data_IF_135993987377
#
_entry.id   IF_135993987377
#
_cell.length_a   1.000
_cell.length_b   1.000
_cell.length_c   1.000
_cell.angle_alpha   90.00
_cell.angle_beta   90.00
_cell.angle_gamma   90.00
#
_symmetry.space_group_name_H-M   'P 1'
#
loop_
_entity.id
_entity.type
_entity.pdbx_description
1 polymer ?
#
# COMPACT_ATOMS: atom_id res chain seq x y z
N UNK A 1 48.36 -14.58 -21.98
CA UNK A 1 49.13 -15.42 -21.91
C UNK A 1 48.50 -16.75 -20.62
N UNK A 2 47.67 -17.60 -20.62
CA UNK A 2 47.03 -18.19 -19.66
C UNK A 2 48.43 -18.67 -18.55
N UNK A 3 48.19 -19.00 -17.44
CA UNK A 3 48.91 -19.49 -16.58
C UNK A 3 49.13 -20.78 -16.47
N UNK A 4 47.82 -21.80 -17.01
CA UNK A 4 48.45 -23.12 -17.12
C UNK A 4 47.28 -23.68 -18.47
N UNK A 5 47.89 -24.24 -19.66
CA UNK A 5 47.24 -24.21 -20.99
C UNK A 5 46.09 -24.88 -21.05
N UNK A 6 45.59 -25.99 -19.85
CA UNK A 6 44.59 -26.97 -19.69
C UNK A 6 42.93 -26.53 -19.38
N UNK A 7 43.47 -25.70 -18.02
CA UNK A 7 42.48 -25.30 -17.43
C UNK A 7 41.94 -23.82 -17.93
N UNK A 8 40.30 -23.44 -17.40
CA UNK A 8 39.83 -22.52 -17.87
C UNK A 8 40.49 -21.05 -16.58
N UNK A 9 40.75 -20.20 -16.86
CA UNK A 9 41.16 -19.02 -16.19
C UNK A 9 39.94 -18.42 -15.23
N UNK A 10 40.15 -18.38 -14.10
CA UNK A 10 39.59 -17.68 -12.66
C UNK A 10 38.82 -16.79 -13.51
N UNK A 11 37.49 -16.28 -13.26
CA UNK A 11 36.57 -14.84 -13.59
C UNK A 11 37.70 -14.06 -13.17
N UNK A 12 37.88 -13.69 -12.33
CA UNK A 12 38.62 -12.24 -11.30
C UNK A 12 39.42 -12.29 -12.31
N UNK A 13 40.65 -13.47 -12.78
CA UNK A 13 41.85 -13.18 -13.57
C UNK A 13 41.24 -12.71 -15.43
N UNK A 14 40.24 -13.20 -15.86
CA UNK A 14 39.58 -12.77 -16.85
C UNK A 14 39.49 -11.30 -16.95
N UNK A 15 38.45 -11.09 -16.17
CA UNK A 15 38.26 -9.57 -15.78
C UNK A 15 39.79 -8.22 -15.72
N UNK A 16 40.27 -8.61 -14.69
CA UNK A 16 41.32 -8.03 -14.64
C UNK A 16 42.11 -8.10 -15.73
N UNK A 17 42.11 -8.89 -17.11
CA UNK A 17 42.83 -9.21 -18.18
C UNK A 17 41.88 -8.40 -19.13
N UNK A 18 40.90 -8.42 -19.28
CA UNK A 18 39.93 -7.88 -20.18
C UNK A 18 40.14 -6.49 -20.15
N UNK A 19 39.99 -5.99 -18.87
CA UNK A 19 39.99 -3.88 -18.67
C UNK A 19 41.33 -4.10 -19.01
N UNK A 20 42.87 -4.30 -18.40
CA UNK A 20 43.61 -4.24 -19.13
C UNK A 20 44.03 -4.08 -21.10
N UNK A 21 43.32 -5.05 -21.62
CA UNK A 21 43.42 -5.26 -23.02
C UNK A 21 42.17 -4.15 -23.35
N UNK A 22 41.09 -3.50 -22.80
CA UNK A 22 39.86 -2.69 -23.20
C UNK A 22 40.88 -1.50 -23.20
N UNK A 23 41.58 -0.59 -21.76
CA UNK A 23 42.39 0.17 -21.67
C UNK A 23 42.97 0.80 -23.27
N UNK A 24 44.03 -0.54 -23.54
CA UNK A 24 44.69 0.08 -24.79
C UNK A 24 43.73 -0.19 -26.38
N UNK A 25 42.63 -1.15 -26.40
CA UNK A 25 42.34 -1.48 -27.46
C UNK A 25 40.76 0.04 -27.84
N UNK A 26 40.77 0.66 -26.89
CA UNK A 26 39.85 1.85 -27.08
C UNK A 26 40.18 2.79 -28.13
N UNK A 27 41.12 2.47 -28.15
CA UNK A 27 42.55 3.91 -28.88
C UNK A 27 42.35 3.21 -30.19
N UNK A 28 42.00 2.14 -30.67
CA UNK A 28 42.06 1.53 -32.06
C UNK A 28 40.44 0.77 -31.84
N UNK A 29 40.22 1.75 -33.05
CA UNK A 29 38.34 1.23 -33.35
C UNK A 29 37.87 0.41 -33.92
N UNK A 30 39.10 -0.02 -34.69
CA UNK A 30 39.23 -1.20 -35.69
C UNK A 30 39.34 -2.71 -35.08
N UNK A 31 39.90 -2.28 -33.81
CA UNK A 31 39.90 -3.64 -32.97
C UNK A 31 38.82 -4.82 -33.00
N UNK A 32 39.11 -6.41 -33.79
CA UNK A 32 37.99 -6.74 -33.93
C UNK A 32 37.48 -7.11 -32.79
N UNK A 33 37.77 -7.44 -31.40
CA UNK A 33 36.75 -8.02 -30.35
C UNK A 33 36.32 -6.50 -30.03
N UNK A 34 36.50 -5.41 -30.25
CA UNK A 34 35.69 -4.01 -29.68
C UNK A 34 34.96 -4.47 -30.22
N UNK A 35 34.75 -4.45 -31.76
CA UNK A 35 33.67 -4.22 -32.75
C UNK A 35 32.79 -5.39 -32.91
N UNK A 36 33.04 -6.66 -32.30
CA UNK A 36 32.12 -8.19 -31.61
C UNK A 36 31.55 -7.24 -30.82
N UNK A 37 32.30 -6.98 -29.71
CA UNK A 37 31.67 -6.72 -28.51
C UNK A 37 30.35 -5.41 -28.48
N UNK A 38 30.32 -4.79 -29.36
CA UNK A 38 29.48 -3.68 -29.57
C UNK A 38 28.47 -4.10 -30.77
N UNK A 39 28.82 -5.02 -31.17
CA UNK A 39 27.83 -5.58 -32.11
C UNK A 39 26.76 -6.55 -31.59
N UNK A 40 27.11 -7.22 -30.56
CA UNK A 40 26.51 -8.02 -29.80
C UNK A 40 25.63 -7.40 -28.81
N UNK A 41 26.34 -6.24 -28.18
CA UNK A 41 25.80 -5.18 -27.67
C UNK A 41 24.14 -4.42 -28.19
N UNK A 42 24.86 -4.20 -29.05
CA UNK A 42 23.72 -3.29 -30.23
C UNK A 42 22.91 -4.21 -31.04
N UNK A 43 22.97 -5.26 -31.34
CA UNK A 43 22.41 -6.70 -32.03
C UNK A 43 21.83 -7.62 -31.55
N UNK A 44 22.21 -7.95 -29.93
CA UNK A 44 21.64 -9.14 -29.61
C UNK A 44 20.85 -8.94 -28.16
N UNK A 45 22.06 -7.67 -27.65
CA UNK A 45 21.88 -7.38 -26.23
C UNK A 45 20.54 -6.88 -26.12
N UNK A 46 20.91 -5.48 -27.60
CA UNK A 46 19.63 -4.44 -27.23
C UNK A 46 18.53 -4.38 -28.11
N UNK A 47 17.39 -3.93 -27.76
CA UNK A 47 16.30 -4.34 -29.00
C UNK A 47 16.40 -2.54 -29.23
N UNK A 48 17.35 -1.96 -30.21
CA UNK A 48 17.43 -0.78 -30.53
C UNK A 48 15.99 -0.70 -31.64
N UNK A 49 16.03 -1.18 -32.35
CA UNK A 49 14.67 -0.99 -33.43
C UNK A 49 13.28 -0.71 -32.59
N UNK A 50 12.67 -1.26 -31.23
CA UNK A 50 12.23 -1.23 -30.49
C UNK A 50 12.27 0.17 -29.97
N UNK A 51 13.25 0.46 -29.07
CA UNK A 51 13.46 1.93 -28.32
C UNK A 51 13.43 3.35 -29.98
N UNK A 52 13.89 2.51 -30.46
CA UNK A 52 13.20 4.21 -31.96
C UNK A 52 12.15 4.10 -32.00
N UNK A 53 11.12 2.97 -32.05
CA UNK A 53 9.76 2.90 -32.62
C UNK A 53 9.20 3.56 -31.02
N UNK A 54 9.61 3.25 -29.85
CA UNK A 54 8.78 3.72 -28.38
C UNK A 54 8.55 5.36 -28.51
N UNK A 55 10.34 5.83 -29.19
CA UNK A 55 10.51 7.24 -28.92
C UNK A 55 9.57 8.04 -30.11
N UNK A 56 9.80 7.49 -31.47
CA UNK A 56 8.82 7.52 -32.61
C UNK A 56 7.32 7.78 -31.42
N UNK A 57 6.52 7.07 -31.12
CA UNK A 57 5.62 7.36 -30.70
C UNK A 57 5.06 8.19 -29.43
N UNK A 58 6.05 8.56 -28.89
CA UNK A 58 6.71 9.59 -28.02
C UNK A 58 6.14 11.01 -28.63
N UNK A 59 6.99 11.24 -29.54
CA UNK A 59 6.67 12.83 -30.31
C UNK A 59 5.69 12.38 -30.99
N UNK A 60 5.28 11.87 -31.14
CA UNK A 60 3.60 11.32 -32.10
C UNK A 60 2.72 11.62 -31.44
N UNK A 61 2.99 11.52 -29.83
CA UNK A 61 2.06 11.97 -28.91
C UNK A 61 1.24 10.77 -28.85
N UNK A 62 1.35 9.75 -28.75
CA UNK A 62 0.56 8.24 -29.38
C UNK A 62 0.73 7.39 -27.60
N UNK A 63 2.09 7.57 -27.07
CA UNK A 63 2.79 7.81 -25.23
C UNK A 63 2.19 9.06 -24.40
N UNK A 64 1.39 8.72 -23.90
CA UNK A 64 1.77 9.86 -22.68
C UNK A 64 2.73 9.82 -21.86
N UNK A 65 3.06 10.95 -21.76
CA UNK A 65 4.18 11.57 -20.26
C UNK A 65 3.28 12.12 -18.83
N UNK A 66 3.88 11.09 -17.80
CA UNK A 66 2.87 12.03 -16.87
C UNK A 66 4.32 12.47 -15.73
N UNK A 67 4.37 13.78 -15.48
CA UNK A 67 5.53 13.71 -14.24
C UNK A 67 4.71 13.89 -13.15
N UNK A 68 5.12 12.85 -12.28
CA UNK A 68 4.37 12.66 -10.55
C UNK A 68 5.53 12.94 -9.51
N UNK A 69 5.38 13.62 -8.57
CA UNK A 69 6.41 14.06 -7.78
C UNK A 69 5.82 13.86 -6.70
N UNK A 70 6.51 12.80 -5.53
CA UNK A 70 5.93 11.93 -4.53
C UNK A 70 7.24 12.24 -3.42
N UNK A 71 6.31 12.40 -2.01
CA UNK A 71 6.89 12.53 -1.17
C UNK A 71 7.49 11.10 -0.46
N UNK A 72 7.22 10.38 -0.58
CA UNK A 72 7.81 8.76 -0.68
C UNK A 72 8.06 8.08 -1.70
N UNK A 73 8.94 6.85 -2.64
CA UNK A 73 8.71 6.36 -3.53
C UNK A 73 7.45 5.60 -3.95
N UNK A 74 6.74 5.37 -4.88
CA UNK A 74 5.53 4.47 -5.54
C UNK A 74 6.25 2.80 -5.43
N UNK A 75 5.13 2.12 -5.17
CA UNK A 75 4.90 0.54 -5.16
C UNK A 75 6.15 -0.06 -6.42
N UNK A 76 6.03 0.67 -7.91
CA UNK A 76 6.95 0.44 -8.43
C UNK A 76 8.28 1.13 -8.43
N UNK A 77 8.47 2.21 -8.43
CA UNK A 77 9.81 2.74 -7.75
C UNK A 77 10.34 2.00 -6.75
N UNK A 78 9.80 1.41 -5.63
CA UNK A 78 10.27 0.84 -4.61
C UNK A 78 11.31 -0.49 -5.23
N UNK A 79 10.46 -0.97 -6.11
CA UNK A 79 10.95 -2.58 -6.48
C UNK A 79 12.13 -2.31 -7.64
N UNK A 80 12.13 -1.16 -8.30
CA UNK A 80 13.02 -0.76 -8.63
C UNK A 80 14.37 -0.30 -8.44
N UNK A 81 14.38 0.33 -7.15
CA UNK A 81 15.95 0.99 -6.13
C UNK A 81 16.03 -0.46 -5.60
N UNK A 82 15.75 -1.34 -5.36
CA UNK A 82 15.70 -2.54 -4.81
C UNK A 82 16.91 -3.28 -6.02
N UNK A 83 16.31 -3.38 -6.86
CA UNK A 83 16.95 -4.13 -8.27
C UNK A 83 18.48 -3.47 -8.52
N UNK A 84 18.30 -2.04 -8.17
CA UNK A 84 19.44 -0.92 -8.78
C UNK A 84 20.62 -1.38 -7.58
N UNK A 85 20.27 -1.39 -6.31
CA UNK A 85 21.48 -1.61 -5.57
C UNK A 85 21.90 -3.15 -5.30
N UNK A 86 20.92 -4.14 -5.87
CA UNK A 86 21.52 -5.35 -5.78
C UNK A 86 22.29 -5.71 -7.40
N UNK A 87 22.47 -4.71 -8.21
CA UNK A 87 23.20 -4.97 -9.00
C UNK A 87 24.78 -3.99 -9.17
N UNK A 88 25.31 -3.39 -7.55
CA UNK A 88 26.12 -2.72 -7.30
C UNK A 88 26.63 -3.37 -6.24
N UNK A 89 26.07 -4.33 -5.58
CA UNK A 89 26.70 -5.03 -4.47
C UNK A 89 27.89 -5.97 -4.79
N UNK A 90 27.96 -6.19 -6.26
CA UNK A 90 28.64 -7.29 -6.52
C UNK A 90 29.94 -6.05 -7.76
N UNK A 91 29.73 -5.29 -7.93
CA UNK A 91 30.60 -4.55 -8.52
C UNK A 91 31.74 -3.53 -7.80
N UNK A 92 32.94 -4.56 -7.17
CA UNK A 92 33.96 -4.15 -6.71
C UNK A 92 34.94 -3.44 -7.10
N UNK A 93 34.51 -2.76 -8.16
CA UNK A 93 35.81 -1.75 -8.65
C UNK A 93 35.35 -0.60 -9.38
N UNK A 94 34.25 -0.16 -8.96
CA UNK A 94 33.68 1.45 -8.94
C UNK A 94 34.49 2.13 -7.91
N UNK A 95 34.73 3.69 -8.33
CA UNK A 95 35.31 4.47 -7.42
C UNK A 95 34.48 4.96 -6.06
N UNK A 96 34.75 5.37 -5.19
CA UNK A 96 34.36 5.41 -3.28
C UNK A 96 33.29 6.70 -3.73
N UNK A 97 33.53 7.68 -4.49
CA UNK A 97 33.12 8.95 -4.78
C UNK A 97 31.32 8.84 -4.71
N UNK A 98 30.89 7.71 -5.73
CA UNK A 98 30.06 7.45 -6.21
C UNK A 98 29.31 6.11 -5.41
N UNK A 99 29.74 5.01 -4.21
CA UNK A 99 29.62 4.84 -3.27
C UNK A 99 28.92 5.45 -2.35
N UNK A 100 29.55 6.77 -1.95
CA UNK A 100 29.25 7.41 -0.57
C UNK A 100 27.98 8.23 -1.34
N UNK A 101 27.49 8.77 -2.74
CA UNK A 101 26.38 9.14 -2.76
C UNK A 101 25.17 8.22 -2.65
N UNK A 102 25.16 7.25 -3.37
CA UNK A 102 24.22 5.65 -3.06
C UNK A 102 24.28 5.83 -1.99
N UNK A 103 24.96 5.45 -1.02
CA UNK A 103 24.83 4.82 0.52
C UNK A 103 24.09 5.67 1.35
N UNK A 104 24.06 7.29 0.68
CA UNK A 104 23.29 8.35 1.41
C UNK A 104 21.85 8.48 0.98
N UNK A 105 21.67 7.75 -0.17
CA UNK A 105 20.28 7.63 -0.63
C UNK A 105 19.33 6.33 0.05
N UNK A 106 20.48 5.38 1.07
CA UNK A 106 19.64 4.13 1.55
C UNK A 106 18.85 4.60 2.46
N UNK A 107 17.35 4.79 3.08
CA UNK A 107 16.73 5.28 4.07
C UNK A 107 16.33 3.78 4.43
N UNK A 108 16.83 3.70 5.93
CA UNK A 108 16.62 2.39 6.30
C UNK A 108 15.29 2.06 6.93
N UNK A 109 14.26 2.68 6.89
CA UNK A 109 12.96 2.29 6.51
C UNK A 109 12.36 1.58 5.53
N UNK A 110 12.92 1.90 4.35
CA UNK A 110 12.32 1.80 3.13
C UNK A 110 13.06 0.51 2.77
N UNK A 111 14.23 -0.17 3.31
CA UNK A 111 14.97 -1.42 3.62
C UNK A 111 14.27 -2.38 4.58
N UNK A 112 14.08 -1.75 5.90
CA UNK A 112 13.33 -2.64 6.70
C UNK A 112 11.82 -3.06 5.83
N UNK A 113 10.96 -2.28 5.38
CA UNK A 113 9.69 -2.36 4.61
C UNK A 113 10.05 -3.49 3.07
N UNK A 114 11.38 -3.68 3.02
CA UNK A 114 11.67 -4.49 1.77
C UNK A 114 12.21 -5.89 1.74
N UNK A 115 12.91 -5.43 2.54
CA UNK A 115 13.44 -7.10 3.72
C UNK A 115 12.33 -7.52 3.82
N UNK A 116 11.41 -7.48 4.16
CA UNK A 116 10.38 -8.50 4.75
C UNK A 116 10.09 -8.46 6.60
N UNK A 117 9.46 -7.74 7.16
CA UNK A 117 9.01 -7.90 8.01
C UNK A 117 7.73 -8.55 7.03
N UNK A 118 8.10 -10.10 7.98
CA UNK A 118 7.25 -11.19 7.23
C UNK A 118 5.40 -10.43 7.42
N UNK A 119 5.24 -10.50 6.04
CA UNK A 119 3.92 -10.25 5.64
C UNK A 119 3.04 -10.38 6.71
N UNK A 120 2.55 -9.70 7.73
CA UNK A 120 1.41 -9.81 9.17
C UNK A 120 0.28 -10.74 8.47
N UNK A 121 -0.12 -10.47 6.75
CA UNK A 121 -0.94 -11.44 5.93
C UNK A 121 -0.37 -12.86 6.37
N UNK A 122 0.60 -13.17 6.27
CA UNK A 122 0.99 -14.56 6.43
C UNK A 122 1.54 -14.99 8.00
N UNK A 123 1.34 -14.07 9.20
CA UNK A 123 1.79 -14.10 10.34
C UNK A 123 -0.04 -14.17 10.93
N UNK A 124 -0.99 -13.68 10.28
CA UNK A 124 -2.21 -13.62 11.19
C UNK A 124 -3.08 -14.89 10.62
N UNK A 125 -3.31 -15.84 11.53
CA UNK A 125 -4.42 -16.73 11.31
C UNK A 125 -5.41 -16.24 10.79
N UNK A 126 -6.24 -16.67 10.13
CA UNK A 126 -7.89 -16.54 9.55
C UNK A 126 -8.73 -16.89 10.70
N UNK A 127 -8.47 -17.37 11.54
CA UNK A 127 -9.46 -18.02 12.86
C UNK A 127 -9.77 -16.95 13.95
N UNK A 128 -8.26 -16.48 13.93
CA UNK A 128 -7.74 -14.96 14.60
C UNK A 128 -8.66 -14.08 14.27
N UNK A 129 -8.32 -13.57 13.15
CA UNK A 129 -8.96 -12.32 12.50
C UNK A 129 -10.46 -12.63 12.44
N UNK A 130 -11.27 -13.63 11.99
CA UNK A 130 -12.29 -14.32 12.38
C UNK A 130 -12.87 -14.18 13.92
N UNK A 131 -12.28 -14.41 14.88
CA UNK A 131 -12.59 -14.58 16.04
C UNK A 131 -12.44 -12.91 16.51
N UNK A 132 -11.67 -12.27 16.44
CA UNK A 132 -11.13 -10.77 16.50
C UNK A 132 -12.47 -9.68 16.10
N UNK A 133 -13.03 -10.18 14.90
CA UNK A 133 -13.48 -9.33 14.26
C UNK A 133 -15.39 -9.60 14.65
N UNK A 134 -15.69 -10.57 14.77
CA UNK A 134 -16.51 -11.31 16.00
C UNK A 134 -16.66 -10.43 17.23
N UNK A 135 -15.34 -10.10 18.15
CA UNK A 135 -15.39 -9.61 19.59
C UNK A 135 -15.45 -8.28 19.26
N UNK A 136 -14.62 -7.50 18.26
CA UNK A 136 -15.18 -6.08 18.14
C UNK A 136 -16.37 -5.76 17.43
N UNK A 137 -17.19 -6.84 16.66
CA UNK A 137 -18.49 -6.39 16.48
C UNK A 137 -19.45 -6.94 17.45
N UNK A 138 -19.04 -6.86 18.74
CA UNK A 138 -19.57 -7.41 19.88
C UNK A 138 -20.76 -8.73 19.36
N UNK A 139 -20.24 -9.52 18.82
CA UNK A 139 -21.36 -10.82 18.63
C UNK A 139 -20.39 -11.89 19.62
N UNK A 140 -19.67 -11.87 20.63
CA UNK A 140 -19.37 -12.54 21.34
C UNK A 140 -20.10 -12.89 22.47
N UNK A 141 -20.22 -13.74 23.47
CA UNK A 141 -21.11 -13.48 24.52
C UNK A 141 -20.10 -13.02 25.79
N UNK A 142 -18.96 -12.62 26.15
CA UNK A 142 -18.26 -12.16 26.58
C UNK A 142 -17.96 -10.24 26.65
N UNK A 143 -18.78 -10.15 25.17
CA UNK A 143 -19.18 -8.55 24.91
C UNK A 143 -20.29 -8.10 24.94
N UNK A 144 -21.03 -8.88 24.81
CA UNK A 144 -23.07 -8.98 24.74
C UNK A 144 -23.03 -7.64 25.73
N UNK A 145 -23.84 -7.17 25.17
CA UNK A 145 -24.68 -5.58 26.11
C UNK A 145 -25.32 -5.93 26.96
N UNK A 146 -26.03 -5.60 27.84
CA UNK A 146 -26.39 -6.32 29.01
C UNK A 146 -27.55 -4.60 29.60
N UNK A 147 -27.45 -3.92 29.14
CA UNK A 147 -27.75 -2.47 29.57
C UNK A 147 -28.02 -1.77 28.48
N UNK A 148 -29.23 -0.52 28.63
CA UNK A 148 -29.34 0.30 27.52
C UNK A 148 -28.50 1.15 27.21
N UNK A 149 -26.44 1.55 28.32
CA UNK A 149 -26.06 2.67 28.40
C UNK A 149 -24.43 1.95 27.01
N UNK A 150 -24.68 0.39 27.76
CA UNK A 150 -24.00 -0.48 26.61
C UNK A 150 -24.77 -0.05 24.96
N UNK A 151 -25.80 -0.53 24.94
CA UNK A 151 -26.68 -0.07 23.67
C UNK A 151 -26.32 1.11 23.13
N UNK A 152 -26.31 2.30 24.08
CA UNK A 152 -25.94 3.68 23.63
C UNK A 152 -24.20 4.00 23.56
N UNK A 153 -23.53 2.93 24.34
CA UNK A 153 -21.92 3.15 23.30
C UNK A 153 -21.70 1.92 22.90
N UNK A 154 -22.57 1.00 22.21
CA UNK A 154 -22.41 0.38 20.51
C UNK A 154 -22.70 1.18 19.77
N UNK A 155 -23.66 1.79 19.65
CA UNK A 155 -24.20 2.57 18.36
C UNK A 155 -23.08 3.75 18.29
N UNK A 156 -22.37 4.51 19.18
CA UNK A 156 -21.20 5.32 19.22
C UNK A 156 -19.76 4.56 18.64
N UNK A 157 -19.79 3.31 19.13
CA UNK A 157 -19.04 2.61 18.45
C UNK A 157 -19.02 1.60 16.92
N UNK A 158 -19.72 1.34 16.64
CA UNK A 158 -20.02 0.52 15.56
C UNK A 158 -21.03 1.38 14.08
N UNK A 159 -21.59 2.21 15.05
CA UNK A 159 -22.42 3.20 14.26
C UNK A 159 -23.69 2.71 14.16
N UNK A 160 -24.90 2.84 13.16
CA UNK A 160 -25.98 2.97 12.67
C UNK A 160 -26.24 1.17 12.64
N UNK A 161 -27.33 0.91 13.75
CA UNK A 161 -27.68 -0.82 13.33
C UNK A 161 -29.30 -0.52 13.39
N UNK A 162 -29.50 -1.89 12.91
CA UNK A 162 -30.88 -2.11 12.56
C UNK A 162 -31.06 -2.96 14.30
N UNK A 163 -32.89 -2.68 14.63
CA UNK A 163 -33.14 -3.54 16.06
C UNK A 163 -32.61 -4.81 16.51
N UNK A 164 -32.93 -5.82 15.09
CA UNK A 164 -32.52 -7.18 14.74
C UNK A 164 -30.58 -7.67 15.52
N UNK A 165 -30.40 -6.50 14.74
CA UNK A 165 -28.38 -6.32 14.75
C UNK A 165 -27.96 -5.93 16.16
N UNK A 166 -28.62 -5.21 16.68
CA UNK A 166 -28.60 -5.11 18.39
C UNK A 166 -29.14 -6.11 18.89
N UNK A 167 -30.06 -6.95 18.35
CA UNK A 167 -30.76 -7.58 19.85
C UNK A 167 -29.66 -9.02 19.88
N UNK A 168 -29.06 -9.24 18.43
CA UNK A 168 -27.83 -10.16 18.46
C UNK A 168 -26.31 -9.57 19.14
N UNK A 169 -26.40 -8.53 19.01
CA UNK A 169 -25.42 -8.10 20.34
C UNK A 169 -25.51 -8.04 21.77
N UNK A 170 -26.96 -8.25 22.30
CA UNK A 170 -27.03 -8.25 23.37
C UNK A 170 -27.38 -9.82 24.10
N UNK A 171 -27.21 -9.30 25.38
CA UNK A 171 -27.47 -10.20 26.10
C UNK A 171 -29.21 -11.21 26.13
N UNK A 172 -29.61 -10.03 26.08
CA UNK A 172 -31.85 -10.22 25.94
C UNK A 172 -31.65 -9.97 25.03
N UNK A 173 -32.68 -10.60 24.07
CA UNK A 173 -33.21 -10.17 22.85
C UNK A 173 -34.63 -9.46 22.85
N UNK A 174 -34.96 -9.17 24.38
CA UNK A 174 -35.92 -8.21 24.82
C UNK A 174 -35.11 -6.66 24.96
N UNK A 175 -34.93 -5.85 24.20
CA UNK A 175 -34.28 -4.95 23.91
C UNK A 175 -35.23 -3.48 23.69
N UNK A 176 -36.06 -3.63 23.91
CA UNK A 176 -37.38 -2.37 23.35
C UNK A 176 -37.21 -1.71 24.75
N UNK A 177 -37.45 -1.74 25.60
CA UNK A 177 -37.40 -0.60 26.50
C UNK A 177 -36.15 -0.05 26.79
N UNK A 178 -35.09 -0.80 26.50
CA UNK A 178 -33.70 -0.04 26.49
C UNK A 178 -33.53 1.27 25.49
N UNK A 179 -34.08 0.43 24.11
CA UNK A 179 -34.17 1.90 22.86
C UNK A 179 -34.93 2.67 23.08
N UNK A 180 -36.37 2.35 23.28
CA UNK A 180 -37.31 3.52 24.18
C UNK A 180 -36.59 4.53 24.95
N UNK A 181 -36.21 4.04 26.31
CA UNK A 181 -35.84 4.65 27.30
C UNK A 181 -34.70 5.77 26.17
N UNK A 182 -33.32 5.57 25.61
CA UNK A 182 -32.49 6.18 24.78
C UNK A 182 -33.35 6.66 23.77
N UNK A 183 -34.05 6.45 23.18
CA UNK A 183 -35.23 7.50 22.33
C UNK A 183 -35.84 8.84 23.29
N UNK A 184 -36.40 8.54 24.43
CA UNK A 184 -36.63 9.43 25.23
C UNK A 184 -36.42 10.33 25.67
N UNK A 185 -34.52 9.84 26.10
CA UNK A 185 -33.93 10.40 26.51
C UNK A 185 -32.86 11.77 25.27
N UNK A 186 -33.61 11.25 24.06
CA UNK A 186 -33.14 11.47 22.61
C UNK A 186 -31.22 11.72 22.96
N UNK A 187 -31.26 10.16 23.11
CA UNK A 187 -29.72 9.74 22.63
C UNK A 187 -29.57 8.90 21.87
N UNK A 188 -30.26 8.72 20.87
CA UNK A 188 -30.54 7.80 19.93
C UNK A 188 -31.65 8.46 19.35
N UNK A 189 -31.45 7.96 17.78
CA UNK A 189 -32.62 8.64 17.09
C UNK A 189 -33.08 7.26 16.05
N UNK A 190 -34.22 7.50 15.62
CA UNK A 190 -34.33 6.20 14.29
C UNK A 190 -34.63 7.22 13.33
N UNK A 191 -33.81 6.87 11.75
CA UNK A 191 -33.71 7.12 10.37
C UNK A 191 -34.35 5.83 9.48
N UNK A 192 -35.04 6.73 8.48
CA UNK A 192 -35.75 5.05 7.65
C UNK A 192 -34.22 5.27 6.27
N UNK A 193 -33.60 4.67 5.93
CA UNK A 193 -32.83 4.34 4.70
C UNK A 193 -32.72 2.70 4.55
N UNK A 194 -32.22 2.94 2.54
CA UNK A 194 -32.29 1.55 2.25
C UNK A 194 -33.97 0.30 2.62
N UNK A 195 -34.39 0.90 2.80
CA UNK A 195 -36.38 0.43 3.16
C UNK A 195 -36.23 -0.80 4.79
N UNK A 196 -34.70 0.06 5.51
CA UNK A 196 -34.96 -0.10 6.61
C UNK A 196 -35.53 0.50 7.77
N UNK A 197 -35.12 0.25 8.96
CA UNK A 197 -35.38 1.68 9.75
C UNK A 197 -34.23 1.19 10.85
N UNK A 198 -33.40 2.24 10.86
CA UNK A 198 -31.87 2.20 12.12
C UNK A 198 -32.03 2.82 12.73
N UNK A 199 -31.17 2.87 14.27
CA UNK A 199 -31.21 3.13 15.54
C UNK A 199 -29.53 3.78 15.23
N UNK A 200 -29.77 4.90 15.71
CA UNK A 200 -28.41 5.85 15.36
C UNK A 200 -28.16 6.68 16.47
N UNK A 201 -27.11 6.95 16.57
CA UNK A 201 -26.94 8.09 17.90
C UNK A 201 -26.68 9.31 17.72
N UNK A 202 -27.17 10.31 18.42
CA UNK A 202 -28.14 11.71 18.33
C UNK A 202 -26.55 12.56 17.23
N UNK A 203 -25.17 11.74 17.44
CA UNK A 203 -24.36 12.69 17.35
C UNK A 203 -23.68 12.56 15.93
N UNK A 204 -24.40 11.16 15.20
CA UNK A 204 -23.73 10.53 14.01
C UNK A 204 -25.05 11.24 12.61
N UNK A 205 -25.70 11.79 13.47
CA UNK A 205 -26.84 12.50 12.58
C UNK A 205 -26.59 13.12 11.29
N UNK A 206 -25.77 14.14 11.41
CA UNK A 206 -24.99 14.81 10.79
C UNK A 206 -24.49 14.27 9.58
N UNK A 207 -23.59 13.19 10.07
CA UNK A 207 -22.81 12.07 8.68
C UNK A 207 -23.75 11.83 8.32
N UNK A 208 -24.43 11.57 8.97
CA UNK A 208 -26.05 10.29 7.45
C UNK A 208 -26.48 11.54 6.76
N UNK A 209 -26.67 12.71 7.20
CA UNK A 209 -27.52 13.21 6.63
C UNK A 209 -26.95 13.88 5.15
N UNK A 210 -25.29 14.24 5.77
CA UNK A 210 -24.07 14.94 4.63
C UNK A 210 -23.65 12.96 4.05
N UNK A 211 -23.65 12.28 4.72
CA UNK A 211 -23.00 11.29 3.50
C UNK A 211 -24.20 10.83 2.61
N UNK A 212 -25.00 9.93 3.84
CA UNK A 212 -25.89 9.55 2.49
C UNK A 212 -28.01 9.47 2.48
N UNK A 213 -27.61 11.26 2.76
CA UNK A 213 -28.96 11.90 2.30
C UNK A 213 -29.72 11.57 3.28
N UNK A 214 -30.01 11.38 4.53
CA UNK A 214 -30.84 11.08 5.57
C UNK A 214 -31.94 11.81 6.10
N UNK A 215 -33.17 12.15 6.23
CA UNK A 215 -34.18 13.43 6.49
C UNK A 215 -33.39 13.05 8.14
N UNK A 216 -33.08 14.41 8.19
CA UNK A 216 -32.87 14.76 9.65
C UNK A 216 -34.24 14.70 10.86
N UNK A 217 -34.30 14.04 12.01
CA UNK A 217 -35.71 13.77 12.46
C UNK A 217 -35.94 15.29 13.06
N UNK A 218 -37.02 15.75 13.50
CA UNK A 218 -37.55 17.15 14.34
C UNK A 218 -36.82 16.77 15.83
N UNK A 219 -36.11 18.39 16.18
CA UNK A 219 -36.08 18.21 17.25
C UNK A 219 -34.60 17.89 17.74
N UNK A 220 -33.90 17.42 16.74
CA UNK A 220 -32.14 17.32 16.68
C UNK A 220 -31.22 18.81 17.00
N UNK A 221 -30.65 18.82 18.14
CA UNK A 221 -29.72 20.47 18.84
C UNK A 221 -29.25 20.30 17.45
N UNK A 222 -28.65 21.92 17.12
CA UNK A 222 -28.19 22.21 15.81
C UNK A 222 -26.53 22.45 15.89
N UNK A 223 -26.22 21.88 17.33
CA UNK A 223 -24.54 21.49 17.26
C UNK A 223 -24.19 19.94 16.63
N UNK A 224 -25.10 19.09 16.44
CA UNK A 224 -24.69 17.87 15.47
C UNK A 224 -25.67 17.91 14.37
N UNK A 225 -26.05 19.03 13.79
CA UNK A 225 -25.49 18.77 12.09
C UNK A 225 -24.56 19.92 11.55
N UNK A 226 -23.23 20.09 12.43
CA UNK A 226 -22.89 21.24 12.00
C UNK A 226 -22.02 20.30 10.49
N UNK A 227 -21.90 20.87 9.42
CA UNK A 227 -21.29 20.22 7.92
C UNK A 227 -19.73 19.48 8.45
N UNK A 228 -19.85 18.09 7.94
CA UNK A 228 -18.57 17.28 8.18
C UNK A 228 -17.58 17.51 7.14
N UNK A 229 -16.06 17.56 6.69
CA UNK A 229 -15.74 17.58 6.01
C UNK A 229 -15.66 16.05 4.79
N UNK A 230 -15.59 15.57 5.58
CA UNK A 230 -15.80 13.80 4.97
C UNK A 230 -16.51 13.08 6.00
N UNK A 231 -17.70 12.79 5.83
CA UNK A 231 -18.76 12.08 6.40
C UNK A 231 -18.91 10.95 6.16
N UNK A 232 -17.70 9.93 5.33
CA UNK A 232 -17.90 9.17 5.06
C UNK A 232 -16.71 8.29 5.09
N UNK A 233 -15.62 8.90 5.91
CA UNK A 233 -14.18 8.31 5.90
C UNK A 233 -12.96 8.72 4.74
#
# INVERSE_FOLDING_TARGET
PRRHPGKRSPLWHQRQRAAQLLDVARNYPDFPIVLEAVRECLQDVYDVPTLTALMGRIAQRRVRLLEVETSTPSPFAASLLFGYVGAFMYEGDSPLAERRAAALALDPTLLAELLGRVELRELLDAEVIASTTRQLQHLTEERAVRDAEGVADLLRLLGPLTADEIAERCVHSEIGGWLEGLLTAKRVLTVSFAGQSWWVAVEDIGRLRDGVGVAVPVGVPMAFLEPIVDPLG
#
